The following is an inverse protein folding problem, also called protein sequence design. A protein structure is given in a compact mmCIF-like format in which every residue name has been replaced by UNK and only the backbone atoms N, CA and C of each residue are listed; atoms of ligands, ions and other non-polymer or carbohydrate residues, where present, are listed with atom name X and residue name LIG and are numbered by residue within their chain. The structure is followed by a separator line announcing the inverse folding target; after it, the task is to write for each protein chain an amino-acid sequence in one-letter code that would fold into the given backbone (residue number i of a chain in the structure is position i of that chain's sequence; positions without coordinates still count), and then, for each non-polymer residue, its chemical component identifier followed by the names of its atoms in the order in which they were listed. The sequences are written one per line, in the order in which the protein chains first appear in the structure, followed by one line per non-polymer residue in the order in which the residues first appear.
data_IF_979491419449
#
_entry.id   IF_979491419449
#
_cell.length_a   1.000
_cell.length_b   1.000
_cell.length_c   1.000
_cell.angle_alpha   90.00
_cell.angle_beta   90.00
_cell.angle_gamma   90.00
#
_symmetry.space_group_name_H-M   'P 1'
#
loop_
_entity.id
_entity.type
_entity.pdbx_description
1 polymer ?
#
# COMPACT_ATOMS: atom_id res chain seq x y z
N UNK A 1 9.16 26.09 -20.02
CA UNK A 1 7.87 25.94 -19.54
C UNK A 1 8.81 24.32 -18.67
N UNK A 2 8.45 25.17 -17.11
CA UNK A 2 8.29 23.87 -16.35
C UNK A 2 7.25 22.86 -16.34
N UNK A 3 7.16 21.33 -16.81
CA UNK A 3 6.30 20.79 -16.80
C UNK A 3 5.92 20.25 -14.97
N UNK A 4 4.86 20.94 -14.80
CA UNK A 4 4.61 20.21 -13.29
C UNK A 4 4.18 18.70 -13.26
N UNK A 5 4.73 18.44 -12.05
CA UNK A 5 5.09 17.22 -11.76
C UNK A 5 3.67 17.05 -10.60
N UNK A 6 2.90 15.72 -11.01
CA UNK A 6 1.72 15.47 -10.28
C UNK A 6 2.14 14.79 -8.81
N UNK A 7 1.65 15.20 -8.04
CA UNK A 7 1.40 14.33 -6.66
C UNK A 7 0.97 12.56 -6.90
N UNK A 8 2.09 11.53 -6.71
CA UNK A 8 1.92 10.52 -6.54
C UNK A 8 1.68 9.60 -5.21
N UNK A 9 0.17 9.26 -5.41
CA UNK A 9 -0.39 8.15 -4.25
C UNK A 9 -0.04 6.52 -4.45
N UNK A 10 0.88 6.00 -3.66
CA UNK A 10 1.48 4.16 -3.80
C UNK A 10 0.30 4.09 -2.68
N UNK A 11 -0.65 2.95 -3.39
CA UNK A 11 -1.24 2.35 -1.97
C UNK A 11 -0.90 0.68 -1.89
N UNK A 12 -0.76 0.04 -1.04
CA UNK A 12 -0.51 -1.07 -0.91
C UNK A 12 -2.00 -1.69 0.26
N UNK A 13 -2.81 -2.46 -0.62
CA UNK A 13 -3.88 -2.95 0.18
C UNK A 13 -3.26 -4.02 0.87
N UNK A 14 -2.78 -5.00 1.13
CA UNK A 14 -1.98 -6.29 1.89
C UNK A 14 -0.61 -6.06 2.00
N UNK A 15 0.15 -5.55 2.87
CA UNK A 15 1.72 -5.48 2.59
C UNK A 15 2.23 -7.09 3.13
N UNK A 16 1.49 -7.99 4.24
CA UNK A 16 1.59 -9.69 4.70
C UNK A 16 2.31 -9.83 3.18
N UNK A 17 1.67 -10.10 2.08
CA UNK A 17 1.86 -10.57 0.68
C UNK A 17 2.48 -10.27 0.28
N UNK A 18 3.63 -9.19 0.43
CA UNK A 18 4.52 -8.75 -0.40
C UNK A 18 5.59 -9.06 0.52
N UNK A 19 5.45 -8.96 2.26
CA UNK A 19 6.84 -9.28 3.05
C UNK A 19 6.80 -10.49 2.98
N UNK A 20 5.85 -11.48 2.59
CA UNK A 20 5.77 -13.00 2.25
C UNK A 20 6.65 -13.42 1.21
N UNK A 21 6.92 -12.61 0.18
CA UNK A 21 7.39 -12.80 -1.28
C UNK A 21 8.78 -12.29 -1.18
N UNK A 22 9.57 -11.21 -0.99
CA UNK A 22 10.41 -10.47 -0.73
C UNK A 22 10.41 -9.70 0.53
N UNK A 23 10.88 -9.85 1.71
CA UNK A 23 10.41 -9.35 2.61
C UNK A 23 11.88 -7.79 2.80
N UNK A 24 13.16 -8.13 2.46
CA UNK A 24 13.95 -7.31 2.45
C UNK A 24 14.29 -6.50 1.43
N UNK A 25 13.68 -6.81 -0.10
CA UNK A 25 13.78 -6.01 -1.10
C UNK A 25 12.17 -4.70 -0.86
N UNK A 26 11.27 -5.55 -0.55
CA UNK A 26 10.06 -4.46 0.15
C UNK A 26 10.51 -3.30 1.29
N UNK A 27 10.80 -4.14 2.04
CA UNK A 27 11.23 -3.26 3.23
C UNK A 27 12.10 -1.72 3.14
N UNK A 28 13.46 -2.29 2.09
CA UNK A 28 14.12 -0.98 1.46
C UNK A 28 13.59 -0.61 0.66
N UNK A 29 12.50 -0.73 -0.15
CA UNK A 29 11.73 0.19 -1.27
C UNK A 29 10.61 1.13 -0.24
N UNK A 30 10.15 0.34 0.54
CA UNK A 30 9.07 1.00 1.43
C UNK A 30 9.55 2.33 2.13
N UNK A 31 10.87 1.92 2.81
CA UNK A 31 11.94 2.97 3.61
C UNK A 31 12.69 4.01 2.56
N UNK A 32 12.42 4.09 1.34
CA UNK A 32 13.81 4.54 0.50
C UNK A 32 12.14 5.66 0.06
N UNK A 33 11.07 4.98 -0.25
CA UNK A 33 10.07 6.11 -0.79
C UNK A 33 9.50 7.09 0.83
N UNK A 34 9.61 6.73 1.67
CA UNK A 34 9.22 7.39 2.91
C UNK A 34 9.88 8.18 3.17
N UNK A 35 11.06 7.94 2.80
CA UNK A 35 12.53 8.86 3.26
C UNK A 35 12.39 9.88 2.24
N UNK A 36 12.31 9.57 1.34
CA UNK A 36 12.89 10.63 -0.11
C UNK A 36 11.57 11.31 -0.66
N UNK A 37 10.38 10.19 -1.22
CA UNK A 37 9.17 10.63 -1.47
C UNK A 37 8.38 12.03 -1.28
N UNK A 38 8.57 12.34 0.28
CA UNK A 38 8.17 13.59 0.69
C UNK A 38 8.44 15.04 -0.23
N UNK A 39 10.17 14.77 -0.36
CA UNK A 39 10.48 15.67 -0.98
C UNK A 39 10.12 16.30 -2.63
N UNK A 40 9.51 14.86 -3.43
CA UNK A 40 9.11 14.76 -4.71
C UNK A 40 7.77 14.60 -4.58
N UNK A 41 6.44 14.96 -3.83
CA UNK A 41 4.77 14.92 -4.04
C UNK A 41 4.38 13.25 -3.46
N UNK A 42 5.27 12.45 -3.22
CA UNK A 42 4.94 10.94 -2.90
C UNK A 42 4.05 10.92 -1.41
N UNK A 43 2.91 9.78 -1.81
CA UNK A 43 2.25 10.02 -0.58
C UNK A 43 2.03 8.26 -0.54
N UNK A 44 2.32 7.27 0.22
CA UNK A 44 2.40 6.39 0.74
C UNK A 44 1.16 6.22 1.54
N UNK A 45 0.25 4.71 1.07
CA UNK A 45 -0.43 4.62 2.18
C UNK A 45 -0.57 2.79 2.13
N UNK A 46 -0.08 1.98 3.60
CA UNK A 46 0.07 1.00 4.13
C UNK A 46 -1.10 0.47 4.86
N UNK A 47 -1.72 -0.81 3.97
CA UNK A 47 -3.07 -1.49 4.68
C UNK A 47 -2.07 -2.93 4.88
N UNK A 48 -2.33 -4.01 5.79
CA UNK A 48 -2.45 -4.98 6.33
C UNK A 48 -4.14 -5.77 7.06
N UNK A 49 -4.17 -6.44 7.32
CA UNK A 49 -4.85 -7.96 7.67
C UNK A 49 -4.22 -8.64 8.74
N UNK A 50 -2.79 -8.42 8.59
CA UNK A 50 -2.07 -9.68 9.38
C UNK A 50 -0.51 -8.19 9.98
N UNK A 51 -1.20 -7.96 11.29
CA UNK A 51 -0.69 -7.03 11.84
C UNK A 51 0.56 -7.55 12.63
N UNK A 52 1.76 -8.77 12.34
CA UNK A 52 2.58 -9.27 13.10
C UNK A 52 4.17 -8.45 12.84
N UNK A 53 4.78 -8.67 13.52
CA UNK A 53 6.02 -7.96 13.75
C UNK A 53 7.22 -8.35 12.43
N UNK A 54 6.83 -9.19 11.89
CA UNK A 54 7.37 -9.57 10.53
C UNK A 54 7.29 -8.71 9.48
N UNK A 55 6.04 -8.48 9.27
CA UNK A 55 5.32 -7.58 8.34
C UNK A 55 4.88 -6.02 8.72
N UNK A 56 5.12 -5.28 10.01
CA UNK A 56 4.59 -4.02 10.64
C UNK A 56 6.08 -4.45 11.31
N UNK A 57 7.48 -4.23 10.59
CA UNK A 57 8.73 -4.48 11.14
C UNK A 57 9.05 -2.77 12.26
N UNK A 58 10.29 -2.71 12.45
CA UNK A 58 10.60 -1.33 13.18
C UNK A 58 11.30 -0.27 12.31
N UNK A 59 11.70 -0.73 11.23
CA UNK A 59 11.56 -0.40 10.12
C UNK A 59 11.04 0.77 9.31
N UNK A 60 10.24 -0.18 9.06
CA UNK A 60 9.01 0.62 8.25
C UNK A 60 8.02 1.79 9.30
N UNK A 61 7.95 1.06 10.89
CA UNK A 61 7.06 1.76 11.78
C UNK A 61 8.09 2.95 12.06
N UNK A 62 9.46 3.13 11.93
CA UNK A 62 10.35 4.39 11.91
C UNK A 62 10.20 5.11 11.00
N UNK A 63 9.77 4.43 9.61
CA UNK A 63 9.52 5.65 7.98
C UNK A 63 8.31 6.09 7.89
N UNK A 64 7.10 4.98 8.42
CA UNK A 64 5.76 5.94 8.53
C UNK A 64 5.52 5.50 9.47
N UNK A 65 5.30 7.24 10.03
CA UNK A 65 4.74 6.84 11.86
C UNK A 65 3.65 7.71 11.68
N UNK A 66 2.61 8.02 11.07
CA UNK A 66 1.48 8.23 11.16
C UNK A 66 0.42 6.61 10.81
N UNK A 67 -0.03 6.22 12.15
CA UNK A 67 -0.62 5.01 12.02
C UNK A 67 -2.45 4.66 12.41
N UNK A 68 -2.64 3.74 11.74
CA UNK A 68 -4.32 3.67 12.12
C UNK A 68 -4.44 2.30 13.01
N UNK A 69 -5.14 1.74 13.50
CA UNK A 69 -5.24 0.68 14.43
C UNK A 69 -7.06 0.76 14.27
N UNK A 70 -7.30 0.16 13.03
CA UNK A 70 -8.92 -0.97 13.48
C UNK A 70 -8.84 -1.63 14.64
N UNK A 71 -10.21 -2.26 14.69
CA UNK A 71 -10.46 -3.15 15.70
C UNK A 71 -9.37 -4.41 15.31
N UNK A 72 -8.89 -5.41 16.46
CA UNK A 72 -7.81 -6.28 16.26
C UNK A 72 -8.12 -7.08 17.37
N UNK A 73 -7.84 -8.71 17.59
CA UNK A 73 -8.02 -9.59 17.71
C UNK A 73 -7.00 -9.87 19.29
N UNK A 74 -5.88 -9.10 19.62
CA UNK A 74 -5.38 -9.14 20.70
C UNK A 74 -4.61 -7.74 21.18
N UNK A 75 -3.89 -7.81 22.56
CA UNK A 75 -3.63 -6.36 22.53
C UNK A 75 -1.52 -6.72 21.73
N UNK A 76 -1.16 -7.89 22.08
CA UNK A 76 -0.02 -7.82 21.12
C UNK A 76 -0.31 -7.46 19.72
N UNK A 77 -1.42 -7.72 18.70
CA UNK A 77 -1.52 -7.25 17.46
C UNK A 77 -2.11 -5.16 17.68
N UNK A 78 -2.57 -4.88 18.52
CA UNK A 78 -2.29 -3.64 18.84
C UNK A 78 -1.21 -2.53 19.30
N UNK A 79 -0.06 -3.12 20.42
CA UNK A 79 0.91 -3.25 20.47
C UNK A 79 2.22 -2.98 19.10
N UNK A 80 1.64 -4.31 18.18
CA UNK A 80 2.48 -4.30 16.51
C UNK A 80 2.01 -2.87 16.28
N UNK A 81 0.94 -2.86 16.29
CA UNK A 81 0.47 -1.68 14.61
C UNK A 81 0.99 -0.44 15.42
N UNK A 82 0.19 0.39 17.41
CA UNK A 82 0.62 1.59 17.79
C UNK A 82 1.33 1.68 18.49
N UNK A 83 2.09 0.34 18.80
CA UNK A 83 2.88 0.80 19.92
C UNK A 83 2.11 0.76 21.80
N UNK A 84 0.97 0.61 21.49
CA UNK A 84 0.56 0.50 22.87
C UNK A 84 -0.62 -0.39 22.91
N UNK A 85 -2.06 -0.75 24.37
CA UNK A 85 -3.02 -1.72 24.19
C UNK A 85 -3.94 -0.85 24.00
N UNK A 86 -5.11 -1.76 23.53
CA UNK A 86 -6.37 -1.17 23.51
C UNK A 86 -6.96 -1.03 22.13
N UNK A 87 -6.56 -1.18 20.86
CA UNK A 87 -7.27 -1.42 19.59
C UNK A 87 -8.02 -2.81 19.36
N UNK A 88 -7.53 -3.74 20.44
CA UNK A 88 -8.61 -5.13 21.21
C UNK A 88 -9.80 -4.79 21.42
N UNK A 89 -10.07 -3.06 21.97
CA UNK A 89 -11.04 -2.77 22.91
C UNK A 89 -12.36 -1.87 22.13
N UNK A 90 -11.75 -1.72 20.96
CA UNK A 90 -12.11 -0.92 19.60
C UNK A 90 -14.14 -1.64 19.09
N UNK A 91 -15.04 -1.44 19.10
CA UNK A 91 -15.82 -1.79 18.81
C UNK A 91 -16.42 -2.37 17.16
N UNK A 92 -15.45 -2.05 16.52
CA UNK A 92 -15.33 -2.19 14.71
C UNK A 92 -16.18 -1.27 14.11
N UNK A 93 -16.60 -1.62 12.49
CA UNK A 93 -17.88 -0.32 12.19
C UNK A 93 -16.66 0.93 11.92
N UNK A 94 -15.82 1.50 11.83
CA UNK A 94 -14.68 2.75 11.48
C UNK A 94 -14.59 2.71 12.86
N UNK A 95 -14.93 2.18 14.18
CA UNK A 95 -14.20 2.68 15.79
C UNK A 95 -12.02 2.23 15.16
N UNK A 96 -11.47 3.94 15.48
CA UNK A 96 -10.23 3.10 15.46
C UNK A 96 -9.55 3.99 16.46
N UNK A 97 -8.03 3.61 16.22
CA UNK A 97 -7.28 4.66 17.12
C UNK A 97 -6.23 5.44 16.24
N UNK A 98 -5.78 6.30 16.34
CA UNK A 98 -5.41 7.05 15.06
C UNK A 98 -4.21 7.80 16.19
N UNK A 99 -2.77 7.72 15.42
CA UNK A 99 -1.07 7.97 16.38
C UNK A 99 -0.94 8.85 14.82
N UNK A 100 -1.37 10.14 15.10
CA UNK A 100 -0.72 10.88 14.17
C UNK A 100 1.05 11.31 14.22
N UNK A 101 1.69 11.27 13.56
CA UNK A 101 3.18 12.39 13.56
C UNK A 101 3.32 13.30 14.52
N UNK A 102 3.91 12.77 15.91
CA UNK A 102 4.16 14.33 16.70
C UNK A 102 2.82 14.22 17.65
N UNK A 103 1.98 13.45 17.72
CA UNK A 103 0.99 12.63 19.34
C UNK A 103 1.80 11.87 19.99
N UNK A 104 1.58 12.35 20.94
CA UNK A 104 2.23 11.80 22.40
C UNK A 104 1.36 10.64 22.83
N UNK A 105 -0.03 10.83 22.26
CA UNK A 105 -0.99 9.47 22.77
C UNK A 105 -1.78 9.49 21.55
N UNK A 106 -2.55 8.24 20.96
CA UNK A 106 -3.18 7.96 20.19
C UNK A 106 -4.64 8.35 20.30
N UNK A 107 -5.34 9.26 19.05
CA UNK A 107 -6.48 9.58 19.65
C UNK A 107 -7.79 8.42 18.90
N UNK A 108 -8.73 8.48 19.82
CA UNK A 108 -10.02 7.48 19.64
C UNK A 108 -10.67 8.32 18.58
N UNK A 109 -10.75 7.98 17.54
CA UNK A 109 -12.21 8.16 16.15
C UNK A 109 -12.71 7.43 15.46
N UNK A 110 -14.17 7.63 15.66
CA UNK A 110 -15.60 7.12 14.87
C UNK A 110 -15.15 7.71 13.25
N UNK A 111 -15.09 6.54 12.59
CA UNK A 111 -14.66 6.74 10.92
C UNK A 111 -16.20 6.15 10.43
N UNK A 112 -16.56 6.76 9.26
CA UNK A 112 -17.67 6.32 8.63
C UNK A 112 -18.08 4.71 8.71
N UNK A 113 -19.04 3.64 9.13
CA UNK A 113 -19.41 2.74 8.34
C UNK A 113 -19.43 3.12 6.53
N UNK A 114 -18.92 2.11 5.82
CA UNK A 114 -19.22 2.16 4.45
C UNK A 114 -19.66 0.67 3.73
N UNK A 115 -20.32 0.69 3.38
CA UNK A 115 -20.84 -0.59 3.24
C UNK A 115 -20.60 -1.29 1.66
N UNK A 116 -20.43 -2.54 1.42
CA UNK A 116 -20.11 -3.07 0.32
C UNK A 116 -20.92 -2.20 -1.02
N UNK A 117 -21.98 -2.40 -0.79
CA UNK A 117 -22.97 -1.45 -1.82
C UNK A 117 -22.83 -0.12 -2.18
N UNK A 118 -21.95 0.60 -1.23
CA UNK A 118 -21.91 2.31 -1.39
C UNK A 118 -20.48 2.01 -1.78
N UNK A 119 -19.46 1.40 -1.56
CA UNK A 119 -17.68 1.48 -2.41
C UNK A 119 -18.47 0.86 -3.64
N UNK A 120 -19.44 -0.03 -4.05
CA UNK A 120 -19.43 -0.17 -5.51
C UNK A 120 -20.22 0.94 -6.26
N UNK A 121 -20.70 2.10 -5.94
CA UNK A 121 -21.82 2.78 -5.99
C UNK A 121 -21.07 4.00 -6.21
N UNK A 122 -19.71 4.30 -5.45
CA UNK A 122 -19.05 4.95 -5.64
C UNK A 122 -18.39 4.97 -6.85
N UNK A 123 -17.56 3.27 -6.77
CA UNK A 123 -16.62 3.35 -7.76
C UNK A 123 -17.08 3.38 -9.47
N UNK A 124 -18.56 2.99 -9.53
CA UNK A 124 -19.22 2.72 -10.88
C UNK A 124 -19.45 4.20 -10.76
N UNK A 125 -20.23 5.46 -9.83
CA UNK A 125 -20.01 7.08 -10.14
C UNK A 125 -19.06 7.42 -10.78
N UNK A 126 -17.03 6.96 -10.31
CA UNK A 126 -16.22 7.69 -11.00
C UNK A 126 -15.75 7.19 -12.13
N UNK A 127 -15.93 5.80 -12.46
CA UNK A 127 -15.64 5.14 -13.83
C UNK A 127 -16.35 6.14 -14.65
N UNK A 128 -17.67 5.92 -14.43
CA UNK A 128 -18.63 6.51 -15.50
C UNK A 128 -18.70 7.74 -15.73
N UNK A 129 -18.28 8.82 -15.26
CA UNK A 129 -17.43 10.02 -14.92
C UNK A 129 -16.74 10.56 -15.22
N UNK A 130 -15.55 9.31 -15.53
CA UNK A 130 -13.68 9.89 -15.35
C UNK A 130 -13.99 9.82 -16.94
N UNK A 131 -12.68 10.73 -17.22
CA UNK A 131 -11.76 10.14 -18.53
C UNK A 131 -11.48 8.75 -18.82
N UNK A 132 -11.33 8.29 -19.70
CA UNK A 132 -10.94 7.59 -20.10
C UNK A 132 -9.55 6.82 -19.33
N UNK A 133 -8.99 6.07 -18.95
CA UNK A 133 -7.93 6.22 -17.82
C UNK A 133 -6.46 5.97 -19.07
N UNK A 134 -6.19 7.23 -19.01
CA UNK A 134 -4.05 7.02 -20.11
C UNK A 134 -3.13 6.13 -19.19
N UNK A 135 -2.60 5.17 -19.85
CA UNK A 135 -1.54 4.62 -19.16
C UNK A 135 -0.37 5.47 -20.38
N UNK A 136 0.57 5.24 -19.27
CA UNK A 136 2.08 5.81 -20.04
C UNK A 136 2.78 4.68 -20.17
N UNK A 137 2.48 4.68 -21.53
CA UNK A 137 3.35 3.55 -22.27
C UNK A 137 4.92 3.38 -22.06
N UNK A 138 5.74 4.36 -21.61
CA UNK A 138 6.86 4.57 -21.12
C UNK A 138 6.90 4.17 -19.81
N UNK A 139 6.30 4.25 -19.02
CA UNK A 139 5.60 3.69 -17.78
C UNK A 139 6.10 2.37 -17.37
N UNK A 140 4.77 1.68 -18.67
CA UNK A 140 4.03 0.19 -18.77
C UNK A 140 6.00 -0.17 -19.58
N UNK A 141 6.59 -0.05 -20.50
CA UNK A 141 7.74 -0.19 -20.98
C UNK A 141 8.88 -0.74 -20.21
N UNK A 142 8.83 0.26 -19.12
CA UNK A 142 9.98 0.54 -17.97
C UNK A 142 9.68 -0.74 -17.16
N UNK A 143 8.72 -0.74 -16.72
CA UNK A 143 7.95 -2.07 -15.99
C UNK A 143 8.50 -3.27 -16.29
N UNK A 144 8.12 -3.17 -17.88
CA UNK A 144 8.36 -4.39 -18.15
C UNK A 144 9.75 -5.04 -18.41
N UNK A 145 10.62 -3.79 -19.04
CA UNK A 145 12.00 -4.12 -18.65
C UNK A 145 12.67 -4.84 -17.32
N UNK A 146 12.29 -3.71 -16.42
CA UNK A 146 12.97 -3.92 -15.29
C UNK A 146 12.33 -5.59 -14.62
N UNK A 147 10.94 -5.99 -15.42
CA UNK A 147 10.24 -7.18 -14.73
C UNK A 147 11.65 -8.65 -15.37
N UNK A 148 11.40 -8.06 -16.82
CA UNK A 148 12.34 -8.95 -17.66
C UNK A 148 14.07 -9.13 -16.78
N UNK A 149 14.85 -8.03 -16.14
CA UNK A 149 15.97 -8.13 -15.81
C UNK A 149 15.97 -8.63 -14.26
N UNK A 150 14.45 -8.58 -13.49
CA UNK A 150 14.62 -8.86 -12.36
C UNK A 150 14.08 -10.75 -12.60
N UNK A 151 13.63 -11.32 -13.19
CA UNK A 151 12.87 -12.73 -13.72
C UNK A 151 14.24 -13.25 -14.06
N UNK A 152 14.69 -14.15 -12.78
CA UNK A 152 15.05 -15.31 -13.20
C UNK A 152 14.71 -16.37 -14.10
N UNK A 153 15.39 -16.63 -15.24
CA UNK A 153 15.08 -17.88 -16.37
C UNK A 153 13.88 -18.70 -16.34
N UNK A 154 12.99 -18.28 -16.98
CA UNK A 154 11.99 -19.53 -17.35
C UNK A 154 10.92 -19.71 -16.64
N UNK A 155 10.27 -18.09 -17.36
CA UNK A 155 8.44 -18.22 -17.55
C UNK A 155 7.79 -17.17 -18.82
N UNK A 156 7.06 -17.50 -19.24
CA UNK A 156 6.88 -16.44 -20.47
C UNK A 156 5.80 -15.97 -20.19
N UNK A 157 5.83 -14.42 -20.55
CA UNK A 157 4.63 -13.31 -19.73
C UNK A 157 4.00 -13.95 -20.06
N UNK A 158 2.62 -13.42 -18.89
CA UNK A 158 1.27 -12.96 -19.71
C UNK A 158 0.90 -12.20 -20.56
N UNK A 159 0.21 -12.25 -21.74
CA UNK A 159 -0.08 -11.12 -22.78
C UNK A 159 -1.00 -10.16 -21.78
N UNK A 160 -1.34 -9.46 -21.53
CA UNK A 160 -2.85 -8.35 -20.48
C UNK A 160 -3.55 -8.21 -21.45
N UNK A 161 -4.44 -9.43 -22.09
CA UNK A 161 -5.95 -8.80 -22.64
C UNK A 161 -6.73 -8.81 -21.13
N UNK A 162 -7.55 -7.69 -21.58
CA UNK A 162 -8.31 -7.45 -19.99
C UNK A 162 -9.71 -8.51 -20.02
N UNK A 163 -9.38 -9.52 -19.75
CA UNK A 163 -10.42 -10.18 -18.73
C UNK A 163 -9.97 -10.89 -17.97
N UNK A 164 -10.94 -11.37 -16.34
CA UNK A 164 -10.82 -11.34 -15.35
C UNK A 164 -9.78 -11.92 -14.45
N UNK A 165 -9.66 -10.63 -13.67
CA UNK A 165 -8.72 -11.14 -12.06
C UNK A 165 -9.34 -12.18 -10.99
N UNK A 166 -8.48 -13.32 -11.65
CA UNK A 166 -9.14 -14.25 -10.73
C UNK A 166 -7.34 -15.26 -10.60
N UNK A 167 -7.34 -14.94 -9.23
CA UNK A 167 -6.05 -16.21 -8.36
C UNK A 167 -4.55 -15.65 -9.13
N UNK A 168 -3.67 -15.16 -8.59
CA UNK A 168 -2.66 -15.60 -9.07
C UNK A 168 -1.02 -14.44 -8.64
N UNK A 169 -0.37 -14.62 -8.23
CA UNK A 169 0.88 -14.46 -7.87
C UNK A 169 1.10 -12.81 -7.61
N UNK A 170 1.79 -13.17 -6.57
CA UNK A 170 2.42 -11.73 -6.10
C UNK A 170 4.01 -11.66 -6.58
N UNK A 171 4.05 -12.05 -6.86
CA UNK A 171 5.30 -12.16 -8.39
C UNK A 171 5.12 -10.72 -8.99
N UNK A 172 4.14 -10.57 -9.40
CA UNK A 172 3.60 -9.22 -10.36
C UNK A 172 3.70 -8.28 -9.59
N UNK A 173 2.74 -8.05 -8.26
CA UNK A 173 2.86 -6.96 -7.84
C UNK A 173 4.12 -6.42 -7.25
N UNK A 174 5.24 -7.67 -7.04
CA UNK A 174 6.28 -6.50 -6.61
C UNK A 174 7.30 -6.40 -7.99
N UNK A 175 7.30 -6.68 -9.32
CA UNK A 175 7.97 -6.30 -10.58
C UNK A 175 7.25 -5.02 -10.37
N UNK A 176 5.83 -4.68 -10.33
CA UNK A 176 5.59 -3.27 -10.59
C UNK A 176 5.93 -2.42 -9.48
N UNK A 177 6.54 -2.75 -8.17
CA UNK A 177 6.60 -2.04 -7.27
C UNK A 177 8.12 -1.66 -7.32
N UNK A 178 9.01 -2.68 -7.96
CA UNK A 178 10.56 -2.36 -7.89
C UNK A 178 10.73 -1.59 -9.21
N UNK A 179 9.74 -1.51 -10.33
CA UNK A 179 10.23 -0.83 -11.69
C UNK A 179 10.10 0.55 -11.17
N UNK A 180 8.50 0.50 -10.29
CA UNK A 180 8.34 2.25 -10.57
C UNK A 180 9.60 2.84 -9.41
N UNK A 181 10.22 2.24 -8.61
CA UNK A 181 11.12 3.04 -7.47
C UNK A 181 12.74 2.94 -8.06
N UNK A 182 12.86 2.61 -9.10
CA UNK A 182 14.30 2.66 -9.57
C UNK A 182 14.43 3.24 -10.77
N UNK A 183 13.27 4.10 -11.57
CA UNK A 183 13.27 5.01 -12.29
C UNK A 183 13.28 6.51 -11.56
N UNK A 184 13.09 7.09 -10.37
CA UNK A 184 12.95 8.12 -9.81
C UNK A 184 14.39 7.71 -8.79
#
# INVERSE_FOLDING_TARGET
DKEYMPQLVIIIDELADLMMTAPTEVEESICRIAQKGRACGMHLIIGTQRPSVDVITGLIKANVPSRVAFTVSSQVDSRTIIDIAGAEKLIGRGDMLFAPIGAVKPMRLQGAFVSDEEVEEVTSFIINHSEEAVYDDKVLKDIEKEAELCGTKGKKSPSFDGESVADGDGENALAVAHAFLRTH
#
